data_IF_358542779104
#
_entry.id   IF_358542779104
#
_cell.length_a   1.000
_cell.length_b   1.000
_cell.length_c   1.000
_cell.angle_alpha   90.00
_cell.angle_beta   90.00
_cell.angle_gamma   90.00
#
_symmetry.space_group_name_H-M   'P 1'
#
loop_
_entity.id
_entity.type
_entity.pdbx_description
1 polymer ?
#
# COMPACT_ATOMS: atom_id res chain seq x y z
N UNK A 1 -6.43 -32.09 -10.91
CA UNK A 1 -6.18 -30.98 -11.78
C UNK A 1 -4.97 -30.07 -10.88
N UNK A 2 -3.99 -29.84 -11.28
CA UNK A 2 -3.01 -28.81 -11.04
C UNK A 2 -3.75 -27.43 -11.45
N UNK A 3 -3.61 -26.51 -10.06
CA UNK A 3 -3.93 -25.55 -10.19
C UNK A 3 -2.95 -24.31 -11.07
N UNK A 4 -3.45 -23.66 -12.10
CA UNK A 4 -3.12 -22.91 -13.01
C UNK A 4 -1.88 -21.93 -11.95
N UNK A 5 -0.38 -21.91 -12.62
CA UNK A 5 0.51 -20.91 -11.44
C UNK A 5 -0.22 -19.83 -11.42
N UNK A 6 -0.21 -19.29 -9.91
CA UNK A 6 -0.71 -18.04 -9.94
C UNK A 6 0.18 -16.99 -10.65
N UNK A 7 -0.31 -16.03 -10.98
CA UNK A 7 0.40 -15.17 -11.89
C UNK A 7 0.02 -13.42 -11.51
N UNK A 8 0.80 -12.36 -11.19
CA UNK A 8 0.00 -10.91 -11.19
C UNK A 8 -1.06 -10.84 -11.68
N UNK A 9 -1.29 -11.28 -12.98
CA UNK A 9 -2.55 -11.36 -13.83
C UNK A 9 -3.89 -11.95 -13.24
N UNK A 10 -3.13 -13.13 -12.98
CA UNK A 10 -4.50 -13.84 -11.79
C UNK A 10 -4.92 -12.93 -10.83
N UNK A 11 -4.19 -12.44 -10.24
CA UNK A 11 -4.46 -11.76 -9.02
C UNK A 11 -5.03 -10.51 -9.05
N UNK A 12 -4.49 -9.70 -10.46
CA UNK A 12 -5.25 -8.30 -10.31
C UNK A 12 -6.73 -8.41 -11.40
N UNK A 13 -6.68 -9.68 -11.94
CA UNK A 13 -8.42 -9.99 -12.75
C UNK A 13 -9.49 -10.12 -11.91
N UNK A 14 -9.03 -11.54 -10.57
CA UNK A 14 -9.44 -11.80 -9.44
C UNK A 14 -9.82 -10.24 -8.79
N UNK A 15 -9.24 -9.65 -8.42
CA UNK A 15 -9.54 -7.72 -7.62
C UNK A 15 -10.27 -7.55 -7.89
N UNK A 16 -10.17 -7.19 -9.54
CA UNK A 16 -10.94 -6.78 -10.78
C UNK A 16 -12.24 -6.96 -10.18
N UNK A 17 -12.32 -8.28 -10.68
CA UNK A 17 -14.09 -9.21 -10.40
C UNK A 17 -14.61 -8.87 -9.34
N UNK A 18 -13.83 -9.01 -8.11
CA UNK A 18 -14.73 -8.76 -7.13
C UNK A 18 -14.93 -7.70 -6.86
N UNK A 19 -14.04 -6.38 -7.06
CA UNK A 19 -14.41 -5.16 -7.20
C UNK A 19 -15.68 -4.70 -7.77
N UNK A 20 -15.64 -5.03 -9.10
CA UNK A 20 -16.55 -4.78 -10.03
C UNK A 20 -18.23 -5.75 -9.98
N UNK A 21 -17.99 -6.70 -9.07
CA UNK A 21 -19.37 -7.36 -8.88
C UNK A 21 -20.19 -6.78 -7.47
N UNK A 22 -19.36 -5.67 -6.86
CA UNK A 22 -19.78 -4.79 -6.00
C UNK A 22 -19.58 -3.27 -5.90
N UNK A 23 -19.30 -2.76 -7.18
CA UNK A 23 -18.90 -1.43 -6.82
C UNK A 23 -19.14 -0.55 -5.87
N UNK A 24 -20.50 -0.49 -6.06
CA UNK A 24 -21.65 0.66 -5.12
C UNK A 24 -20.91 0.61 -3.81
N UNK A 25 -20.45 -0.55 -3.32
CA UNK A 25 -19.65 -0.89 -1.89
C UNK A 25 -18.41 0.03 -1.95
N UNK A 26 -17.55 -1.19 -2.73
CA UNK A 26 -16.12 -0.31 -2.90
C UNK A 26 -15.89 0.88 -2.86
N UNK A 27 -16.87 2.03 -4.05
CA UNK A 27 -17.00 2.67 -3.76
C UNK A 27 -17.28 4.15 -2.99
N UNK A 28 -18.40 3.29 -2.11
CA UNK A 28 -18.60 4.29 -0.80
C UNK A 28 -17.14 3.88 0.05
N UNK A 29 -16.74 2.33 0.32
CA UNK A 29 -15.69 2.77 1.31
C UNK A 29 -15.11 3.47 0.77
N UNK A 30 -14.14 3.55 -1.10
CA UNK A 30 -13.00 4.38 -1.44
C UNK A 30 -13.46 6.08 -0.71
N UNK A 31 -14.57 6.37 -1.08
CA UNK A 31 -14.75 7.81 -0.73
C UNK A 31 -14.70 7.99 0.63
N UNK A 32 -15.28 6.73 1.37
CA UNK A 32 -15.17 7.68 3.18
C UNK A 32 -13.42 7.89 3.86
N UNK A 33 -12.75 6.56 2.98
CA UNK A 33 -11.12 6.27 3.78
C UNK A 33 -10.58 6.36 3.11
N UNK A 34 -10.64 6.23 1.57
CA UNK A 34 -8.89 6.36 0.73
C UNK A 34 -9.43 7.74 -0.14
N UNK A 35 -10.32 8.64 -0.40
CA UNK A 35 -10.40 9.72 -1.08
C UNK A 35 -10.01 10.61 -0.12
N UNK A 36 -10.31 10.82 1.51
CA UNK A 36 -9.61 11.88 2.08
C UNK A 36 -8.08 11.81 2.38
N UNK A 37 -7.77 10.51 2.80
CA UNK A 37 -6.06 9.96 2.25
C UNK A 37 -5.39 10.54 1.23
N UNK A 38 -6.19 10.34 0.41
CA UNK A 38 -5.53 10.48 -1.59
C UNK A 38 -5.48 12.27 -1.55
N UNK A 39 -6.32 12.77 -1.35
CA UNK A 39 -6.41 14.10 -0.76
C UNK A 39 -5.49 14.74 -0.45
N UNK A 40 -5.41 14.84 0.97
CA UNK A 40 -4.71 15.22 1.90
C UNK A 40 -3.18 14.94 1.32
N UNK A 41 -3.19 13.69 1.07
CA UNK A 41 -1.29 13.32 0.42
C UNK A 41 -0.65 14.12 -0.98
N UNK A 42 -1.97 14.31 -1.73
CA UNK A 42 -2.05 15.37 -2.97
C UNK A 42 -2.03 16.87 -2.58
N UNK A 43 -2.06 17.33 -1.29
CA UNK A 43 -2.29 18.56 -1.19
C UNK A 43 -1.17 19.09 -0.34
N UNK A 44 -0.80 17.93 0.93
CA UNK A 44 0.35 18.56 2.37
C UNK A 44 1.72 18.74 0.92
N UNK A 45 2.19 18.32 0.25
CA UNK A 45 3.79 18.90 0.01
C UNK A 45 2.93 20.84 -0.88
N UNK A 46 1.87 21.16 -1.34
CA UNK A 46 1.93 22.61 -1.57
C UNK A 46 1.53 23.23 0.00
N UNK A 47 0.65 22.99 1.05
CA UNK A 47 0.38 23.13 2.10
C UNK A 47 1.88 23.73 3.11
N UNK A 48 2.26 22.58 2.77
CA UNK A 48 3.63 22.49 3.58
C UNK A 48 5.15 23.56 3.41
N UNK A 49 5.10 23.82 1.76
CA UNK A 49 5.68 24.94 1.39
C UNK A 49 5.14 26.09 1.88
N UNK A 50 3.41 26.27 1.73
CA UNK A 50 3.52 27.64 1.83
C UNK A 50 3.31 28.16 3.12
N UNK A 51 3.19 27.01 4.20
CA UNK A 51 3.19 27.45 5.67
C UNK A 51 4.99 27.30 6.10
N UNK A 52 5.67 26.70 5.58
CA UNK A 52 7.20 26.71 5.53
C UNK A 52 7.69 27.94 5.33
N UNK A 53 7.66 29.11 4.47
CA UNK A 53 7.72 30.35 4.47
C UNK A 53 7.46 31.21 5.36
N UNK A 54 6.09 31.15 6.34
CA UNK A 54 5.29 31.08 7.06
C UNK A 54 6.19 31.60 8.46
N UNK A 55 6.33 29.77 8.94
CA UNK A 55 6.83 29.66 10.19
C UNK A 55 7.00 28.05 10.19
N UNK A 56 8.63 27.38 10.95
CA UNK A 56 8.83 26.48 11.08
C UNK A 56 8.22 25.48 12.06
N UNK A 57 7.54 26.13 13.09
CA UNK A 57 7.00 25.67 14.42
C UNK A 57 5.35 25.03 13.58
N UNK A 58 4.86 26.09 12.74
CA UNK A 58 3.62 25.12 12.51
C UNK A 58 3.34 24.28 11.54
N UNK A 59 4.44 24.27 10.81
CA UNK A 59 4.80 23.04 9.91
C UNK A 59 4.97 21.36 10.37
N UNK A 60 5.85 21.60 11.60
CA UNK A 60 5.77 20.08 12.61
C UNK A 60 4.71 20.13 12.88
N UNK A 61 3.45 21.02 13.56
CA UNK A 61 2.71 20.69 14.05
C UNK A 61 1.43 20.22 12.74
N UNK A 62 1.10 20.97 11.96
CA UNK A 62 0.57 20.35 10.43
C UNK A 62 1.26 18.74 10.19
N UNK A 63 2.21 18.77 9.96
CA UNK A 63 2.85 17.25 9.39
C UNK A 63 2.61 16.33 10.42
N UNK A 64 2.55 16.71 11.82
CA UNK A 64 2.07 15.46 12.79
C UNK A 64 0.51 15.52 12.31
N UNK A 65 -0.29 16.39 12.11
CA UNK A 65 -2.05 16.10 12.44
C UNK A 65 -1.79 15.64 10.91
N UNK A 66 -1.31 15.95 9.71
CA UNK A 66 -1.81 15.24 8.56
C UNK A 66 -1.09 13.53 9.25
N UNK A 67 -0.26 13.35 9.51
CA UNK A 67 0.62 12.02 9.52
C UNK A 67 -1.01 11.14 10.59
N UNK A 68 -1.33 11.61 11.80
CA UNK A 68 -2.31 11.25 11.94
C UNK A 68 -3.56 10.90 11.26
N UNK A 69 -4.18 12.09 10.42
CA UNK A 69 -5.26 11.65 10.08
C UNK A 69 -5.00 11.07 8.71
N UNK A 70 -3.79 10.65 7.74
CA UNK A 70 -3.88 9.84 6.68
C UNK A 70 -3.38 8.70 7.06
N UNK A 71 -2.81 7.77 8.35
CA UNK A 71 -2.66 6.74 9.06
C UNK A 71 -3.76 6.43 9.45
N UNK A 72 -4.82 7.37 10.44
CA UNK A 72 -5.97 6.85 10.90
C UNK A 72 -7.18 6.39 9.29
N UNK A 73 -7.02 7.01 8.05
CA UNK A 73 -7.78 7.11 7.27
C UNK A 73 -7.51 5.42 6.21
N UNK A 74 -5.93 5.63 6.46
CA UNK A 74 -5.62 4.24 5.48
C UNK A 74 -5.47 3.14 6.05
N UNK A 75 -5.26 2.78 7.58
CA UNK A 75 -5.61 1.46 8.59
C UNK A 75 -7.59 1.59 8.44
N UNK A 76 -8.13 2.25 8.97
CA UNK A 76 -9.58 1.85 8.62
C UNK A 76 -10.17 1.85 7.29
N UNK A 77 -9.46 2.32 6.26
CA UNK A 77 -9.60 1.73 4.53
C UNK A 77 -8.98 0.40 4.42
N UNK A 78 -7.73 -0.32 4.84
CA UNK A 78 -7.63 -1.15 4.65
C UNK A 78 -7.93 -2.45 5.65
N UNK A 79 -8.45 -2.57 6.60
CA UNK A 79 -9.34 -3.23 7.62
C UNK A 79 -10.57 -2.78 7.41
N UNK A 80 -11.35 -2.32 6.37
CA UNK A 80 -12.60 -2.22 6.32
C UNK A 80 -12.84 -2.87 4.60
N UNK A 81 -11.76 -2.97 3.66
CA UNK A 81 -11.68 -3.35 2.48
C UNK A 81 -11.18 -5.16 2.58
N UNK A 82 -10.61 -5.07 3.37
CA UNK A 82 -9.79 -6.49 3.01
C UNK A 82 -10.36 -7.32 4.07
N UNK A 83 -11.40 -6.80 4.73
CA UNK A 83 -12.12 -7.47 5.81
C UNK A 83 -13.42 -7.59 4.64
N UNK A 84 -13.75 -6.74 4.21
CA UNK A 84 -15.00 -6.86 3.13
C UNK A 84 -14.90 -7.91 1.79
N UNK A 85 -13.67 -7.93 1.25
CA UNK A 85 -13.01 -8.98 0.44
C UNK A 85 -13.51 -10.24 1.16
N UNK A 86 -12.48 -10.36 1.91
CA UNK A 86 -12.16 -11.88 2.55
C UNK A 86 -13.60 -12.06 2.92
N UNK A 87 -14.64 -11.60 3.80
CA UNK A 87 -16.14 -12.43 4.09
C UNK A 87 -16.36 -12.60 2.55
N UNK A 88 -16.47 -11.53 0.97
CA UNK A 88 -17.43 -11.64 -0.14
C UNK A 88 -16.82 -13.36 -0.60
N UNK A 89 -15.11 -13.51 -0.37
CA UNK A 89 -14.54 -14.26 -0.94
C UNK A 89 -15.23 -15.79 -0.49
N UNK A 90 -15.66 -15.47 1.05
CA UNK A 90 -16.51 -17.18 2.01
C UNK A 90 -18.01 -17.10 1.13
N UNK A 91 -18.12 -16.09 0.96
CA UNK A 91 -20.00 -16.16 0.39
C UNK A 91 -20.33 -15.30 1.14
N UNK A 92 -20.64 -14.49 2.47
CA UNK A 92 -21.04 -14.06 3.24
C UNK A 92 -21.22 -12.31 2.97
N UNK A 93 -22.74 -12.74 2.98
CA UNK A 93 -23.05 -10.82 3.38
C UNK A 93 -22.75 -9.71 4.07
N UNK A 94 -22.21 -9.04 3.30
CA UNK A 94 -21.16 -7.78 3.97
C UNK A 94 -22.12 -6.74 4.27
N UNK A 95 -22.59 -6.23 5.69
CA UNK A 95 -22.80 -4.89 5.49
C UNK A 95 -21.26 -3.83 6.07
N UNK A 96 -21.39 -2.32 5.48
CA UNK A 96 -20.51 -1.79 5.47
C UNK A 96 -20.28 -1.49 6.96
N UNK A 97 -21.50 -1.47 7.65
CA UNK A 97 -21.33 -1.01 9.51
C UNK A 97 -20.59 -2.18 9.72
N UNK A 98 -20.53 -3.01 9.55
CA UNK A 98 -20.02 -4.59 10.42
C UNK A 98 -18.56 -4.48 9.38
N UNK A 99 -17.94 -3.98 8.03
CA UNK A 99 -16.76 -3.65 8.15
C UNK A 99 -16.30 -2.48 8.72
N UNK A 100 -16.95 -1.36 9.14
CA UNK A 100 -16.27 -0.59 9.81
C UNK A 100 -15.86 -0.96 11.28
N UNK A 101 -16.71 -1.35 11.69
CA UNK A 101 -16.68 -1.82 13.46
C UNK A 101 -15.46 -2.80 13.10
N UNK A 102 -15.64 -3.81 12.97
CA UNK A 102 -14.30 -4.69 12.44
C UNK A 102 -12.91 -4.40 12.25
N UNK A 103 -13.09 -3.13 11.22
CA UNK A 103 -11.73 -2.24 11.25
C UNK A 103 -11.63 -1.38 12.35
N UNK A 104 -12.61 -1.10 13.38
CA UNK A 104 -12.12 -0.33 14.41
C UNK A 104 -11.45 -1.20 15.52
N UNK A 105 -11.89 -2.27 15.53
CA UNK A 105 -11.21 -3.63 16.76
C UNK A 105 -10.03 -3.95 15.97
N UNK A 106 -9.21 -4.37 14.70
CA UNK A 106 -8.60 -4.03 14.21
C UNK A 106 -7.66 -2.70 14.35
N UNK A 107 -8.12 -1.84 14.38
CA UNK A 107 -7.40 -0.73 14.44
C UNK A 107 -5.80 -0.44 15.02
N UNK A 108 -5.53 -0.89 16.08
CA UNK A 108 -4.97 -1.19 17.58
C UNK A 108 -3.81 -2.15 17.12
N UNK A 109 -4.33 -3.88 16.69
CA UNK A 109 -3.69 -4.18 16.43
C UNK A 109 -2.91 -3.83 14.84
N UNK A 110 -3.42 -3.15 14.05
CA UNK A 110 -3.03 -2.64 12.51
C UNK A 110 -1.71 -1.65 13.27
N UNK A 111 -2.25 -0.90 14.20
CA UNK A 111 -1.06 0.33 14.32
C UNK A 111 -0.04 -0.19 14.96
N UNK A 112 -0.10 -1.56 16.17
CA UNK A 112 0.98 -2.52 16.81
C UNK A 112 1.94 -3.52 15.62
N UNK A 113 1.52 -3.47 14.46
CA UNK A 113 1.98 -4.05 13.44
C UNK A 113 2.48 -3.32 12.62
N UNK A 114 2.09 -2.37 11.95
CA UNK A 114 3.10 -1.29 11.72
C UNK A 114 4.41 -0.55 12.48
N UNK A 115 3.60 -0.27 13.71
CA UNK A 115 5.16 -0.06 14.76
C UNK A 115 5.96 -0.77 15.00
N UNK A 116 5.99 -2.13 14.67
CA UNK A 116 6.64 -3.50 14.65
C UNK A 116 7.60 -3.63 13.85
N UNK A 117 6.97 -3.02 12.54
CA UNK A 117 7.32 -3.16 11.32
C UNK A 117 8.56 -2.19 11.21
N UNK A 118 8.40 -0.96 11.52
CA UNK A 118 8.70 0.31 11.35
C UNK A 118 10.36 0.27 12.29
N UNK A 119 9.90 -0.42 13.63
CA UNK A 119 10.68 -0.17 14.46
C UNK A 119 12.32 -1.71 14.20
N UNK A 120 11.70 -2.36 13.50
CA UNK A 120 12.36 -3.46 13.06
C UNK A 120 13.56 -3.15 11.61
N UNK A 121 12.61 -2.23 10.89
CA UNK A 121 12.98 -1.15 9.69
C UNK A 121 15.16 -0.32 10.07
N UNK A 122 14.11 0.24 11.52
CA UNK A 122 14.70 1.30 12.13
C UNK A 122 16.06 0.45 12.41
N UNK A 123 16.02 -0.74 13.33
CA UNK A 123 17.10 -1.16 14.21
C UNK A 123 17.98 -1.75 12.82
N UNK A 124 17.66 -2.46 11.74
CA UNK A 124 18.40 -2.74 10.92
C UNK A 124 19.05 -1.46 10.05
N UNK A 125 19.13 -0.37 9.89
CA UNK A 125 19.19 0.58 9.42
C UNK A 125 20.22 1.33 10.63
N UNK A 126 20.27 1.12 11.56
CA UNK A 126 21.08 1.53 12.85
C UNK A 126 21.87 0.41 13.18
N UNK A 127 22.10 -0.73 13.00
CA UNK A 127 22.95 -2.17 13.13
C UNK A 127 23.90 -1.44 11.50
N UNK A 128 22.82 -1.46 10.28
CA UNK A 128 23.87 -1.10 9.00
C UNK A 128 24.96 0.04 9.58
N UNK A 129 24.35 0.78 9.39
CA UNK A 129 24.72 2.50 9.58
C UNK A 129 26.04 2.52 10.66
N UNK A 130 26.18 1.38 12.08
CA UNK A 130 27.25 1.24 12.89
C UNK A 130 27.64 0.60 12.37
N UNK A 131 27.91 -0.49 11.38
CA UNK A 131 28.63 -1.46 10.82
C UNK A 131 29.58 -0.66 9.88
N UNK A 132 29.19 0.27 9.25
CA UNK A 132 29.32 1.15 8.21
C UNK A 132 30.50 2.06 8.56
N UNK A 133 29.93 2.91 9.46
CA UNK A 133 30.88 3.44 10.38
C UNK A 133 32.34 2.85 11.23
N UNK A 134 31.94 1.67 11.33
CA UNK A 134 33.08 1.20 12.15
C UNK A 134 34.04 1.10 11.14
N UNK A 135 33.23 0.57 9.93
CA UNK A 135 34.39 -0.04 8.46
C UNK A 135 35.12 1.08 8.12
N UNK A 136 34.36 2.17 7.68
CA UNK A 136 35.35 3.82 7.44
C UNK A 136 36.55 3.28 8.74
N UNK A 137 36.11 3.80 9.56
CA UNK A 137 37.16 3.72 11.07
C UNK A 137 37.87 3.06 11.38
N UNK A 138 38.01 1.48 10.57
CA UNK A 138 39.17 0.80 10.98
C UNK A 138 40.06 0.77 9.49
N UNK A 139 39.20 0.88 8.19
CA UNK A 139 40.25 1.58 6.94
C UNK A 139 41.24 2.71 7.19
N UNK A 140 40.78 3.59 7.37
CA UNK A 140 41.25 4.94 7.84
C UNK A 140 42.56 5.05 8.74
N UNK A 141 42.60 3.49 9.31
CA UNK A 141 43.44 3.15 10.77
C UNK A 141 44.72 2.42 9.70
N UNK A 142 44.42 1.50 9.10
CA UNK A 142 44.68 0.33 8.57
C UNK A 142 45.76 1.37 7.28
N UNK A 143 45.15 2.50 6.23
CA UNK A 143 45.94 2.31 5.43
C UNK A 143 46.06 4.35 5.83
N UNK A 144 46.57 4.87 6.18
CA UNK A 144 46.68 6.33 6.77
C UNK A 144 47.18 6.91 4.89
N UNK A 145 45.69 7.17 4.66
CA UNK A 145 46.33 8.31 3.38
C UNK A 145 45.21 8.12 2.42
N UNK A 146 44.67 6.87 2.99
CA UNK A 146 43.49 6.85 1.85
C UNK A 146 42.16 7.29 1.91
N UNK A 147 41.89 8.62 1.57
CA UNK A 147 40.87 9.19 1.39
C UNK A 147 39.27 8.83 0.71
N UNK A 148 38.83 8.02 1.36
CA UNK A 148 37.74 7.59 0.74
C UNK A 148 36.62 8.88 0.91
N UNK A 149 35.94 8.93 -0.07
CA UNK A 149 34.94 10.17 0.65
C UNK A 149 33.71 9.86 0.59
N UNK A 150 33.28 10.23 2.43
CA UNK A 150 32.24 9.70 3.19
C UNK A 150 30.80 9.74 2.08
N UNK A 151 30.58 10.53 1.23
CA UNK A 151 29.80 10.56 0.39
C UNK A 151 29.55 9.24 -0.21
N UNK A 152 30.61 8.14 -1.36
CA UNK A 152 30.49 7.42 -1.85
C UNK A 152 30.33 6.34 -1.05
N UNK A 153 30.75 5.83 0.59
CA UNK A 153 30.63 4.63 1.47
C UNK A 153 29.34 5.09 1.95
N UNK A 154 28.46 6.41 1.81
CA UNK A 154 27.36 6.54 2.77
C UNK A 154 26.33 5.74 1.06
N UNK A 155 26.30 6.09 0.22
CA UNK A 155 25.62 6.00 -1.09
C UNK A 155 25.90 4.02 -1.29
N UNK A 156 26.67 3.28 -1.00
CA UNK A 156 26.84 2.17 -0.74
C UNK A 156 25.98 2.00 0.04
N UNK A 157 25.78 2.01 1.13
CA UNK A 157 25.38 1.58 2.77
C UNK A 157 24.24 1.88 1.95
N UNK A 158 23.55 3.50 1.21
CA UNK A 158 22.34 3.48 1.17
C UNK A 158 21.66 2.40 0.35
N UNK A 159 22.07 2.23 -0.37
CA UNK A 159 21.82 0.75 -1.57
C UNK A 159 21.46 -0.26 -0.80
N UNK A 160 22.60 -0.45 -0.27
CA UNK A 160 22.43 -2.19 0.52
C UNK A 160 21.29 -2.03 1.65
N UNK A 161 20.87 -0.64 2.01
CA UNK A 161 19.94 -0.80 3.10
C UNK A 161 18.34 -0.73 2.13
N UNK A 162 18.43 -0.14 0.84
CA UNK A 162 17.01 -0.13 0.26
C UNK A 162 17.10 -1.65 -0.42
N UNK A 163 17.97 -2.43 -0.92
CA UNK A 163 17.74 -3.82 -1.12
C UNK A 163 17.06 -4.71 0.02
N UNK A 164 17.91 -4.57 1.46
CA UNK A 164 17.58 -5.03 2.64
C UNK A 164 15.85 -4.52 2.56
N UNK A 165 15.82 -3.53 2.29
CA UNK A 165 14.35 -3.28 3.11
C UNK A 165 13.46 -3.33 1.86
N UNK A 166 13.75 -3.51 0.74
CA UNK A 166 12.75 -4.17 -0.61
C UNK A 166 12.55 -6.12 0.01
N UNK A 167 13.81 -6.73 -0.06
CA UNK A 167 13.44 -8.14 0.85
C UNK A 167 12.13 -8.66 1.69
N UNK A 168 12.42 -7.41 3.17
CA UNK A 168 11.83 -7.68 3.96
C UNK A 168 10.09 -6.97 3.30
N UNK A 169 9.91 -6.32 2.60
CA UNK A 169 8.85 -5.31 2.38
C UNK A 169 8.21 -6.80 1.66
N UNK A 170 8.47 -7.57 0.66
CA UNK A 170 8.12 -8.78 -0.30
C UNK A 170 7.68 -10.09 0.72
N UNK A 171 8.34 -10.03 2.17
CA UNK A 171 8.47 -11.22 2.67
C UNK A 171 7.07 -10.37 3.89
N UNK A 172 7.17 -9.34 3.63
CA UNK A 172 5.54 -8.79 5.08
C UNK A 172 4.33 -8.36 4.00
N UNK A 173 4.68 -8.31 2.82
CA UNK A 173 3.44 -8.20 2.15
C UNK A 173 1.99 -8.34 2.78
N UNK A 174 1.88 -9.05 3.20
CA UNK A 174 0.08 -9.71 3.94
C UNK A 174 0.08 -9.55 5.22
N UNK A 175 1.20 -8.75 5.77
CA UNK A 175 0.72 -8.79 7.33
C UNK A 175 -0.09 -7.92 7.50
N UNK A 176 -0.34 -6.86 7.53
CA UNK A 176 -1.69 -5.76 7.17
C UNK A 176 -3.22 -6.99 6.45
N UNK A 177 -2.95 -7.31 5.58
CA UNK A 177 -4.62 -8.02 5.96
C UNK A 177 -4.17 -9.50 6.94
N UNK A 178 -3.21 -10.18 7.01
CA UNK A 178 -3.45 -11.28 8.52
C UNK A 178 -3.78 -10.92 9.38
N UNK A 179 -3.16 -9.39 9.97
CA UNK A 179 -3.88 -8.53 11.37
C UNK A 179 -5.31 -8.22 11.16
N UNK A 180 -6.10 -8.00 10.59
CA UNK A 180 -7.33 -7.56 9.33
C UNK A 180 -8.28 -8.98 9.82
N UNK A 181 -7.91 -10.47 9.32
CA UNK A 181 -8.05 -11.43 9.11
C UNK A 181 -8.61 -12.61 9.96
N UNK A 182 -7.19 -12.60 10.92
CA UNK A 182 -6.72 -13.53 11.65
C UNK A 182 -6.80 -12.89 13.34
N UNK A 183 -7.13 -11.37 13.56
CA UNK A 183 -7.50 -10.72 14.68
C UNK A 183 -5.86 -10.96 15.75
N UNK A 184 -4.67 -10.90 14.72
CA UNK A 184 -3.08 -10.93 15.40
C UNK A 184 -2.38 -9.50 15.66
N UNK A 185 -1.49 -9.62 16.56
CA UNK A 185 -0.97 -8.28 16.63
C UNK A 185 0.27 -8.53 17.04
N UNK A 186 1.08 -7.55 16.78
CA UNK A 186 2.96 -7.43 16.45
C UNK A 186 3.46 -8.18 15.94
N UNK A 187 4.33 -9.25 16.50
CA UNK A 187 5.28 -9.56 15.76
C UNK A 187 5.00 -11.05 14.98
N UNK A 188 3.47 -11.63 15.56
CA UNK A 188 3.17 -12.53 15.24
C UNK A 188 2.53 -13.31 13.52
N UNK A 189 2.07 -11.83 13.15
CA UNK A 189 1.53 -11.17 11.86
C UNK A 189 2.86 -11.38 10.38
N UNK A 190 3.76 -11.13 11.45
CA UNK A 190 5.01 -10.48 10.23
C UNK A 190 6.20 -11.84 9.83
N UNK A 191 6.01 -13.20 11.11
CA UNK A 191 5.88 -14.44 11.27
C UNK A 191 5.43 -15.49 10.47
N UNK A 192 4.00 -14.81 9.98
CA UNK A 192 2.54 -15.96 9.26
C UNK A 192 3.15 -15.05 7.65
N UNK A 193 3.22 -13.85 7.65
CA UNK A 193 3.42 -13.65 6.53
C UNK A 193 4.56 -14.01 5.44
N UNK A 194 5.62 -14.03 6.52
CA UNK A 194 6.88 -14.82 5.95
C UNK A 194 6.79 -16.17 5.42
N UNK A 195 5.90 -17.10 6.11
CA UNK A 195 5.62 -18.09 6.20
C UNK A 195 4.78 -17.91 4.76
N UNK A 196 4.08 -17.34 4.55
CA UNK A 196 2.83 -17.73 3.62
C UNK A 196 3.37 -17.20 2.29
N UNK A 197 4.00 -16.32 2.13
CA UNK A 197 4.71 -15.73 1.14
C UNK A 197 6.28 -16.46 0.78
N UNK A 198 6.49 -17.73 1.62
CA UNK A 198 7.41 -18.65 0.80
C UNK A 198 6.90 -19.82 -0.50
N UNK A 199 7.45 -19.24 -1.71
CA UNK A 199 7.10 -20.81 -2.69
C UNK A 199 6.51 -19.11 -3.46
N UNK A 200 5.72 -17.95 -3.15
CA UNK A 200 5.22 -17.34 -3.80
C UNK A 200 5.23 -16.12 -4.07
N UNK A 201 6.94 -15.56 -3.12
CA UNK A 201 8.30 -14.52 -3.11
C UNK A 201 7.66 -13.71 -4.69
N UNK A 202 8.09 -14.94 -6.10
CA UNK A 202 7.99 -13.70 -7.48
C UNK A 202 6.86 -12.71 -7.94
N UNK A 203 5.64 -13.99 -7.47
CA UNK A 203 4.01 -13.00 -7.13
C UNK A 203 4.12 -11.54 -6.29
N UNK A 204 4.41 -12.24 -4.92
CA UNK A 204 4.68 -10.52 -4.04
C UNK A 204 5.21 -9.81 -4.65
N UNK A 205 6.81 -10.35 -5.35
CA UNK A 205 7.34 -8.82 -5.57
C UNK A 205 7.00 -8.40 -7.12
N UNK A 206 6.14 -8.77 -8.24
CA UNK A 206 5.41 -8.99 -9.17
C UNK A 206 4.09 -7.86 -8.73
N UNK A 207 3.77 -7.81 -7.58
CA UNK A 207 2.62 -7.38 -6.81
C UNK A 207 3.27 -6.06 -6.06
N UNK A 208 4.11 -6.05 -5.65
CA UNK A 208 5.17 -4.98 -4.83
C UNK A 208 5.25 -3.93 -5.85
N UNK A 209 6.35 -4.26 -7.25
CA UNK A 209 6.96 -3.69 -8.14
C UNK A 209 5.92 -3.00 -8.86
N UNK A 210 5.03 -3.12 -9.22
CA UNK A 210 3.35 -2.73 -10.25
C UNK A 210 2.79 -1.61 -9.25
N UNK A 211 2.96 -1.69 -8.03
CA UNK A 211 1.83 -0.69 -7.16
C UNK A 211 2.89 0.18 -7.08
N UNK A 212 4.42 -0.35 -6.92
CA UNK A 212 5.35 1.11 -6.55
C UNK A 212 5.66 2.08 -7.74
N UNK A 213 5.80 1.20 -9.00
CA UNK A 213 6.22 2.05 -10.16
C UNK A 213 4.66 3.00 -10.50
N UNK A 214 3.95 2.69 -10.76
CA UNK A 214 2.32 2.98 -10.67
C UNK A 214 2.31 4.39 -9.86
N UNK A 215 2.38 4.16 -8.54
CA UNK A 215 2.06 5.11 -7.65
C UNK A 215 3.63 6.36 -7.54
N UNK A 216 4.42 5.99 -7.83
CA UNK A 216 5.82 6.90 -7.65
C UNK A 216 5.62 8.23 -9.02
N UNK A 217 4.97 7.92 -10.27
CA UNK A 217 4.88 9.07 -10.88
C UNK A 217 3.81 9.81 -10.47
N UNK A 218 2.57 9.45 -9.88
CA UNK A 218 1.37 10.31 -9.35
C UNK A 218 2.16 11.41 -7.92
N UNK A 219 3.01 10.48 -7.42
CA UNK A 219 3.65 11.48 -5.81
C UNK A 219 4.66 12.65 -6.66
N UNK A 220 5.29 12.18 -7.45
CA UNK A 220 6.00 13.08 -7.90
C UNK A 220 5.47 14.12 -8.69
N UNK A 221 4.53 13.73 -9.38
CA UNK A 221 2.91 15.16 -10.34
C UNK A 221 3.04 15.72 -9.04
N UNK A 222 2.53 15.91 -8.23
CA UNK A 222 1.87 16.20 -6.92
C UNK A 222 2.73 17.33 -5.98
N UNK A 223 4.15 16.85 -6.43
CA UNK A 223 5.33 17.33 -5.44
C UNK A 223 5.88 18.09 -6.75
N UNK A 224 6.08 17.99 -7.49
CA UNK A 224 6.55 18.93 -8.99
C UNK A 224 5.37 20.60 -9.13
N UNK A 225 4.31 20.40 -8.59
CA UNK A 225 3.51 21.55 -8.33
C UNK A 225 3.08 22.47 -7.69
N UNK A 226 3.99 22.06 -6.81
CA UNK A 226 3.53 22.68 -5.21
C UNK A 226 4.69 24.27 -5.40
N UNK A 227 5.67 24.15 -6.05
CA UNK A 227 6.21 25.90 -6.54
C UNK A 227 5.49 26.85 -7.32
N UNK A 228 4.29 26.12 -8.00
CA UNK A 228 3.56 26.86 -8.95
C UNK A 228 2.74 27.48 -7.97
N UNK A 229 2.20 27.39 -7.16
CA UNK A 229 0.66 27.71 -6.13
C UNK A 229 1.19 28.95 -5.60
N UNK A 230 2.05 29.88 -5.49
CA UNK A 230 1.99 31.28 -5.64
C UNK A 230 1.30 32.29 -5.59
N UNK A 231 0.61 32.90 -5.13
CA UNK A 231 -0.56 33.74 -4.86
C UNK A 231 -0.13 35.05 -6.16
N UNK A 232 -0.27 34.64 -7.42
CA UNK A 232 -0.03 35.79 -8.27
C UNK A 232 -1.82 36.71 -8.80
N UNK A 233 -1.89 38.20 -8.34
CA UNK A 233 -3.21 38.37 -9.11
C UNK A 233 -3.83 38.99 -10.30
N UNK A 234 -4.66 38.24 -10.28
CA UNK A 234 -5.38 38.19 -11.87
C UNK A 234 -6.23 37.86 -12.54
N UNK A 235 -6.20 38.00 -13.77
CA UNK A 235 -6.99 36.89 -14.99
C UNK A 235 -6.63 35.80 -15.24
N UNK A 236 -5.17 35.37 -14.69
CA UNK A 236 -4.24 34.51 -15.20
C UNK A 236 -3.96 33.59 -13.81
N UNK A 237 -4.72 34.06 -12.51
CA UNK A 237 -4.72 33.81 -11.23
C UNK A 237 -6.12 32.43 -11.27
N UNK A 238 -7.22 32.89 -12.08
CA UNK A 238 -8.13 31.88 -12.05
C UNK A 238 -7.92 30.70 -12.92
N UNK A 239 -7.19 30.98 -13.95
CA UNK A 239 -6.90 29.91 -15.00
C UNK A 239 -5.82 28.68 -14.20
N UNK A 240 -5.20 29.43 -13.48
CA UNK A 240 -3.93 28.82 -13.06
C UNK A 240 -4.23 27.54 -11.67
N UNK A 241 -5.40 28.68 -10.79
CA UNK A 241 -5.52 27.83 -9.78
C UNK A 241 -6.77 26.71 -10.19
N UNK A 242 -7.45 26.55 -11.22
CA UNK A 242 -8.31 26.09 -11.86
C UNK A 242 -7.53 24.81 -12.21
N UNK A 243 -6.52 24.86 -12.98
CA UNK A 243 -5.61 23.43 -13.42
C UNK A 243 -5.26 23.00 -11.98
N UNK A 244 -4.88 23.98 -11.28
CA UNK A 244 -3.86 22.89 -10.45
C UNK A 244 -5.26 22.15 -9.29
N UNK A 245 -6.18 22.88 -9.00
CA UNK A 245 -7.71 22.05 -8.22
C UNK A 245 -7.63 20.51 -9.32
N UNK A 246 -7.60 20.76 -10.49
CA UNK A 246 -8.50 19.85 -11.60
C UNK A 246 -6.95 18.69 -11.25
N UNK A 247 -5.80 18.93 -11.38
CA UNK A 247 -4.47 17.73 -11.23
C UNK A 247 -4.66 17.89 -9.88
N UNK A 248 -4.46 18.07 -9.12
CA UNK A 248 -4.91 17.23 -7.32
C UNK A 248 -6.42 16.52 -6.97
N UNK A 249 -7.71 16.83 -7.64
CA UNK A 249 -8.62 15.87 -8.22
C UNK A 249 -7.97 14.67 -8.97
N UNK A 250 -7.74 15.00 -9.78
CA UNK A 250 -7.11 13.94 -10.96
C UNK A 250 -6.35 12.61 -10.55
N UNK A 251 -5.27 13.65 -9.25
CA UNK A 251 -4.17 12.84 -8.88
C UNK A 251 -4.57 11.47 -7.50
N UNK A 252 -5.21 12.63 -6.70
CA UNK A 252 -5.86 11.79 -5.85
C UNK A 252 -6.91 11.06 -6.48
N UNK A 253 -7.91 11.20 -7.39
CA UNK A 253 -9.08 10.18 -7.74
C UNK A 253 -7.95 8.34 -8.09
N UNK A 254 -7.10 8.98 -9.05
CA UNK A 254 -6.04 7.85 -9.35
C UNK A 254 -5.34 6.86 -8.19
N UNK A 255 -4.82 7.88 -7.19
CA UNK A 255 -4.28 7.05 -5.97
C UNK A 255 -5.14 6.78 -5.30
N UNK A 256 -6.42 6.80 -5.23
CA UNK A 256 -7.48 6.22 -4.37
C UNK A 256 -7.57 4.90 -5.39
N UNK A 257 -7.96 5.16 -6.46
CA UNK A 257 -7.72 3.82 -7.30
C UNK A 257 -6.68 3.07 -7.24
N UNK A 258 -5.19 3.41 -7.30
CA UNK A 258 -4.27 2.34 -6.89
C UNK A 258 -4.23 1.87 -5.50
N UNK A 259 -4.61 2.82 -4.30
CA UNK A 259 -4.64 2.25 -2.87
C UNK A 259 -5.53 1.01 -3.12
N UNK A 260 -7.21 1.06 -3.48
CA UNK A 260 -8.07 0.17 -3.48
C UNK A 260 -7.54 -0.86 -4.00
N UNK A 261 -7.00 -1.03 -5.26
CA UNK A 261 -6.05 -2.17 -5.86
C UNK A 261 -5.23 -3.18 -5.16
N UNK A 262 -4.45 -1.96 -4.15
CA UNK A 262 -3.33 -2.69 -3.56
C UNK A 262 -3.92 -3.62 -2.65
N UNK A 263 -4.45 -3.07 -1.67
CA UNK A 263 -5.32 -3.83 -0.96
C UNK A 263 -6.22 -4.75 -1.34
N UNK A 264 -7.17 -4.44 -2.51
CA UNK A 264 -7.68 -5.69 -2.80
C UNK A 264 -6.60 -6.74 -3.53
N UNK A 265 -5.35 -6.98 -4.04
CA UNK A 265 -4.59 -7.62 -4.64
C UNK A 265 -3.67 -8.38 -3.61
N UNK A 266 -3.06 -7.71 -2.44
CA UNK A 266 -2.73 -8.36 -1.27
C UNK A 266 -3.64 -8.82 -0.58
N UNK A 267 -5.01 -8.68 -0.41
CA UNK A 267 -6.32 -9.52 0.49
C UNK A 267 -6.54 -10.89 -0.52
N UNK A 268 -6.30 -10.73 -1.84
CA UNK A 268 -6.65 -12.16 -2.62
C UNK A 268 -5.52 -12.74 -2.99
N UNK A 269 -4.26 -12.51 -3.05
CA UNK A 269 -2.89 -13.32 -2.59
C UNK A 269 -2.42 -13.74 -1.15
N UNK A 270 -3.12 -13.01 -0.15
CA UNK A 270 -3.24 -13.87 0.89
C UNK A 270 -4.18 -14.88 0.79
N UNK A 271 -5.37 -14.83 -0.13
CA UNK A 271 -6.19 -16.08 0.28
C UNK A 271 -5.48 -17.37 -0.66
N UNK A 272 -5.26 -17.23 -1.71
CA UNK A 272 -4.33 -17.75 -3.00
C UNK A 272 -2.88 -18.50 -1.90
N UNK A 273 -2.45 -17.78 -1.27
CA UNK A 273 -1.30 -18.32 -0.05
C UNK A 273 -1.51 -19.18 0.89
N UNK A 274 -3.04 -19.11 1.56
CA UNK A 274 -3.38 -20.37 2.57
C UNK A 274 -3.67 -21.25 1.51
N UNK A 275 -4.36 -21.27 0.36
CA UNK A 275 -5.15 -22.24 -0.54
C UNK A 275 -3.71 -23.35 -1.10
N UNK A 276 -2.37 -22.39 -0.89
CA UNK A 276 -1.10 -23.19 -1.16
C UNK A 276 -0.63 -24.10 -0.53
N UNK A 277 -0.67 -23.97 0.98
CA UNK A 277 -0.04 -24.28 1.54
C UNK A 277 -1.42 -24.96 2.36
N UNK A 278 -2.06 -25.48 1.98
CA UNK A 278 -3.81 -26.19 2.13
C UNK A 278 -4.16 -26.02 3.61
N UNK A 279 -4.18 -24.77 3.97
CA UNK A 279 -4.48 -24.42 5.35
C UNK A 279 -6.42 -24.42 5.05
N UNK A 280 -6.72 -23.87 4.01
CA UNK A 280 -8.00 -24.01 3.51
C UNK A 280 -8.42 -25.19 2.92
N UNK A 281 -9.89 -25.30 2.98
CA UNK A 281 -10.37 -26.65 2.12
C UNK A 281 -9.99 -26.02 0.40
N UNK A 282 -9.71 -27.38 -0.07
CA UNK A 282 -9.48 -26.92 -1.74
C UNK A 282 -10.27 -25.54 -2.14
N UNK A 283 -9.43 -25.08 -2.82
CA UNK A 283 -10.58 -23.85 -3.67
C UNK A 283 -11.67 -24.40 -4.33
N UNK A 284 -12.81 -23.89 -3.94
CA UNK A 284 -14.60 -23.84 -4.20
C UNK A 284 -14.19 -22.66 -4.93
N UNK A 285 -14.22 -22.85 -6.75
CA UNK A 285 -14.73 -21.68 -7.56
C UNK A 285 -15.85 -20.91 -6.87
N UNK A 286 -15.78 -19.54 -7.04
CA UNK A 286 -16.93 -19.09 -6.49
C UNK A 286 -17.64 -19.16 -7.66
N UNK A 287 -19.05 -18.91 -7.17
CA UNK A 287 -20.01 -19.56 -7.81
C UNK A 287 -19.79 -18.69 -9.23
N UNK A 288 -19.51 -17.33 -9.26
CA UNK A 288 -19.46 -16.62 -10.07
C UNK A 288 -18.45 -17.35 -11.39
N UNK A 289 -18.09 -18.65 -10.93
CA UNK A 289 -17.30 -19.43 -12.39
C UNK A 289 -17.96 -19.72 -13.72
N UNK A 290 -19.15 -20.30 -13.52
CA UNK A 290 -20.41 -20.49 -14.42
C UNK A 290 -21.31 -19.91 -15.27
N UNK A 291 -21.47 -19.01 -15.26
CA UNK A 291 -22.39 -17.57 -15.44
C UNK A 291 -21.66 -16.79 -16.75
N UNK A 292 -20.61 -16.67 -17.13
CA UNK A 292 -19.48 -16.08 -18.46
C UNK A 292 -19.80 -16.40 -19.80
N UNK A 293 -20.01 -17.91 -19.77
CA UNK A 293 -19.81 -18.98 -20.85
C UNK A 293 -21.00 -19.92 -21.03
N UNK A 294 -22.04 -19.93 -20.54
CA UNK A 294 -22.75 -21.30 -20.24
C UNK A 294 -24.21 -20.91 -21.04
N UNK A 295 -24.84 -19.83 -20.71
CA UNK A 295 -25.61 -19.19 -21.07
C UNK A 295 -25.74 -18.55 -22.40
N UNK A 296 -25.00 -18.42 -23.19
CA UNK A 296 -24.87 -18.26 -24.55
C UNK A 296 -25.04 -19.53 -25.56
N UNK A 297 -24.52 -20.54 -25.19
CA UNK A 297 -24.56 -21.97 -26.16
C UNK A 297 -26.04 -22.53 -25.81
N UNK A 298 -26.85 -22.32 -24.80
CA UNK A 298 -28.34 -23.05 -25.02
C UNK A 298 -29.21 -22.12 -25.05
N UNK A 299 -28.96 -20.88 -26.06
CA UNK A 299 -30.23 -20.30 -27.00
C UNK A 299 -30.10 -20.13 -28.19
N UNK A 300 -29.09 -20.43 -28.50
CA UNK A 300 -28.34 -21.54 -29.97
C UNK A 300 -29.45 -22.43 -30.64
N UNK A 301 -29.29 -23.55 -29.71
CA UNK A 301 -29.45 -24.54 -29.94
C UNK A 301 -31.40 -25.28 -29.69
N UNK A 302 -32.02 -23.86 -29.75
CA UNK A 302 -33.19 -23.82 -29.77
C UNK A 302 -33.91 -22.82 -30.41
N UNK A 303 -33.67 -22.68 -31.35
CA UNK A 303 -34.63 -22.04 -32.78
C UNK A 303 -33.97 -22.70 -34.26
#
# INVERSE_FOLDING_TARGET
>A
MATPPVNLWVVLSESRRIIKAHSRHFFALSVLFLLPSSLCTAVYPTISRLITEQSPKTVILLSVAYLVVVSVFNLLAIGSIAYSIFQRFYGRPVKLISAVKSSLSSFFPLHATLISMTSILLGIFLVLAFAAFLLKTLMEIIIPGLEISFLAFAVIVTIIAIIVMFKFQVDWILSLVIVVVESVWGLKPLKISKSLTKGMRRVSLSILLFFIVTSLPLGWISSATAPFARIETGRLWTTRNAYFMLQIVIVSAFQTFLMLYNVAATTVMYIYCKDFHGEVGKYVSLPFDDDDGKLLNLAYNNV
#
